data_IF_856921854312
#
_entry.id   IF_856921854312
#
_cell.length_a   1.000
_cell.length_b   1.000
_cell.length_c   1.000
_cell.angle_alpha   90.00
_cell.angle_beta   90.00
_cell.angle_gamma   90.00
#
_symmetry.space_group_name_H-M   'P 1'
#
loop_
_entity.id
_entity.type
_entity.pdbx_description
1 polymer ?
#
# COMPACT_ATOMS: atom_id res chain seq x y z
N UNK A 1 47.72 67.15 3.67
CA UNK A 1 46.55 66.28 3.71
C UNK A 1 47.02 64.98 3.34
N UNK A 2 46.15 64.10 3.62
CA UNK A 2 45.65 62.64 3.92
C UNK A 2 46.48 61.47 2.90
N UNK A 3 46.42 60.65 3.08
CA UNK A 3 45.91 59.39 4.82
C UNK A 3 46.55 57.84 3.69
N UNK A 4 46.61 57.08 4.74
CA UNK A 4 46.53 55.64 4.47
C UNK A 4 46.98 54.61 3.74
N UNK A 5 47.94 53.79 3.86
CA UNK A 5 48.34 52.83 3.85
C UNK A 5 47.34 51.51 3.40
N UNK A 6 47.76 49.96 3.42
CA UNK A 6 47.39 49.24 2.10
C UNK A 6 46.15 48.27 3.15
N UNK A 7 45.68 47.72 1.77
CA UNK A 7 44.82 46.49 2.03
C UNK A 7 44.40 45.68 0.53
N UNK A 8 44.94 44.75 0.90
CA UNK A 8 45.16 43.64 0.04
C UNK A 8 43.78 42.95 0.15
N UNK A 9 42.77 42.93 -0.75
CA UNK A 9 41.56 41.80 -1.12
C UNK A 9 41.71 40.83 -2.04
N UNK A 10 42.23 39.93 -1.20
CA UNK A 10 41.85 38.20 -2.12
C UNK A 10 40.60 37.97 -2.00
N UNK A 11 40.11 38.17 -3.37
CA UNK A 11 38.52 37.97 -3.49
C UNK A 11 38.33 36.15 -4.32
N UNK A 12 38.42 35.68 -3.00
CA UNK A 12 38.75 34.05 -3.03
C UNK A 12 37.06 33.86 -3.88
N UNK A 13 37.26 33.02 -5.35
CA UNK A 13 36.97 31.91 -5.63
C UNK A 13 35.41 31.55 -5.05
N UNK A 14 34.56 32.01 -5.66
CA UNK A 14 32.79 31.69 -5.73
C UNK A 14 32.70 30.17 -5.82
N UNK A 15 32.82 29.49 -4.41
CA UNK A 15 32.60 27.89 -4.34
C UNK A 15 30.95 27.72 -3.98
N UNK A 16 30.55 27.53 -5.00
CA UNK A 16 28.86 26.57 -5.16
C UNK A 16 28.70 25.86 -3.93
N UNK A 17 27.57 26.08 -2.87
CA UNK A 17 27.10 25.53 -2.00
C UNK A 17 25.65 25.61 -2.40
N UNK A 18 25.39 24.90 -3.57
CA UNK A 18 24.26 24.31 -3.80
C UNK A 18 24.23 22.74 -3.36
N UNK A 19 23.91 22.89 -1.79
CA UNK A 19 23.45 21.73 -1.11
C UNK A 19 21.63 21.15 -1.63
N UNK A 20 22.41 20.53 -3.17
CA UNK A 20 21.42 19.45 -3.57
C UNK A 20 20.48 18.95 -2.47
N UNK A 21 19.50 19.17 -1.63
CA UNK A 21 18.44 18.39 -0.84
C UNK A 21 17.74 17.19 -1.83
N UNK A 22 18.76 16.32 -1.99
CA UNK A 22 18.01 15.08 -2.32
C UNK A 22 16.88 14.44 -1.63
N UNK A 23 15.69 15.35 -1.16
CA UNK A 23 14.45 14.92 -1.14
C UNK A 23 14.72 13.68 -1.66
N UNK A 24 14.25 12.23 -1.13
CA UNK A 24 14.10 11.29 -1.89
C UNK A 24 13.06 11.02 -1.79
N UNK A 25 12.58 11.12 -2.84
CA UNK A 25 10.90 10.71 -3.86
C UNK A 25 10.59 9.32 -3.54
N UNK A 26 10.56 9.37 -2.63
CA UNK A 26 9.97 8.64 -1.74
C UNK A 26 8.26 8.01 -2.53
N UNK A 27 8.29 7.36 -3.05
CA UNK A 27 6.99 7.57 -4.30
C UNK A 27 5.83 6.61 -3.14
N UNK A 28 5.28 7.84 -2.57
CA UNK A 28 4.10 7.22 -1.64
C UNK A 28 2.93 6.28 -2.39
N UNK A 29 2.71 5.30 -3.04
CA UNK A 29 2.15 4.79 -3.31
C UNK A 29 0.63 4.48 -2.76
N UNK A 30 -0.17 5.61 -3.17
CA UNK A 30 -1.48 5.69 -2.83
C UNK A 30 -2.50 4.50 -3.19
N UNK A 31 -2.90 4.14 -2.20
CA UNK A 31 -3.39 2.96 -2.44
C UNK A 31 -4.95 3.04 -3.46
N UNK A 32 -4.95 1.70 -4.16
CA UNK A 32 -6.02 1.81 -5.15
C UNK A 32 -7.28 1.62 -4.99
N UNK A 33 -8.55 2.36 -4.76
CA UNK A 33 -9.40 2.09 -4.20
C UNK A 33 -10.25 0.77 -5.23
N UNK A 34 -10.75 -0.18 -4.43
CA UNK A 34 -11.32 -1.39 -5.47
C UNK A 34 -12.79 -1.28 -5.94
N UNK A 35 -13.42 -1.98 -6.98
CA UNK A 35 -14.74 -1.87 -6.94
C UNK A 35 -15.89 -2.50 -5.62
N UNK A 36 -16.82 -1.70 -5.26
CA UNK A 36 -17.19 -2.28 -4.00
C UNK A 36 -18.04 -3.53 -4.57
N UNK A 37 -18.28 -4.35 -3.12
CA UNK A 37 -18.88 -5.79 -4.09
C UNK A 37 -19.85 -6.84 -2.74
N UNK A 38 -20.03 -7.72 -2.95
CA UNK A 38 -20.13 -8.68 -1.83
C UNK A 38 -18.79 -9.87 -1.67
N UNK A 39 -18.41 -9.80 -0.21
CA UNK A 39 -17.38 -10.93 -0.20
C UNK A 39 -17.97 -12.15 -0.73
N UNK A 40 -17.35 -12.72 -0.92
CA UNK A 40 -17.92 -13.90 -1.75
C UNK A 40 -17.10 -15.19 -0.62
N UNK A 41 -15.68 -15.00 -1.08
CA UNK A 41 -15.00 -15.96 -0.27
C UNK A 41 -13.98 -15.07 0.75
N UNK A 42 -13.23 -15.63 1.49
CA UNK A 42 -12.25 -15.48 2.57
C UNK A 42 -11.59 -16.73 2.72
N UNK A 43 -10.08 -16.64 2.22
CA UNK A 43 -9.01 -17.99 2.10
C UNK A 43 -8.19 -17.84 3.23
N UNK A 44 -7.52 -18.21 4.34
CA UNK A 44 -7.06 -18.29 5.15
C UNK A 44 -5.90 -19.47 5.66
N UNK A 45 -4.41 -19.28 4.79
CA UNK A 45 -3.60 -20.60 5.29
C UNK A 45 -2.95 -20.27 6.12
N UNK A 46 -2.55 -21.76 6.59
CA UNK A 46 -1.79 -21.56 8.23
C UNK A 46 -0.92 -21.40 7.63
N UNK A 47 0.51 -21.31 8.68
CA UNK A 47 2.47 -21.93 8.36
C UNK A 47 2.66 -22.83 7.94
N UNK A 48 2.30 -24.24 8.04
CA UNK A 48 2.19 -25.39 7.64
C UNK A 48 1.36 -25.57 6.59
N UNK A 49 0.87 -24.54 5.50
CA UNK A 49 0.45 -24.40 4.30
C UNK A 49 1.42 -24.39 3.08
N UNK A 50 1.96 -25.07 2.04
CA UNK A 50 2.84 -24.71 1.07
C UNK A 50 2.59 -23.76 0.27
N UNK A 51 1.09 -22.92 0.45
CA UNK A 51 0.80 -21.61 -0.01
C UNK A 51 0.93 -20.56 0.66
N UNK A 52 1.57 -20.62 2.13
CA UNK A 52 1.71 -19.61 2.90
C UNK A 52 2.76 -18.82 2.64
N UNK A 53 4.25 -19.72 2.32
CA UNK A 53 5.23 -18.44 1.58
C UNK A 53 5.25 -17.52 0.36
N UNK A 54 3.70 -18.30 -0.72
CA UNK A 54 3.09 -17.46 -1.49
C UNK A 54 2.43 -16.06 -0.95
N UNK A 55 1.20 -16.70 -0.11
CA UNK A 55 -0.26 -16.21 0.05
C UNK A 55 -0.31 -16.02 1.46
N UNK A 56 -0.63 -15.20 2.72
CA UNK A 56 -1.02 -15.77 3.77
C UNK A 56 -2.57 -15.79 3.19
N UNK A 57 -3.27 -15.59 2.47
CA UNK A 57 -4.60 -15.56 2.45
C UNK A 57 -5.25 -14.77 1.12
N UNK A 58 -6.38 -14.62 0.87
CA UNK A 58 -7.11 -13.88 -0.63
C UNK A 58 -8.58 -14.25 0.01
N UNK A 59 -9.03 -12.99 -0.62
CA UNK A 59 -10.41 -12.77 -0.33
C UNK A 59 -11.30 -12.94 -2.16
N UNK A 60 -12.25 -12.96 -2.20
CA UNK A 60 -13.07 -12.92 -3.75
C UNK A 60 -13.94 -11.81 -3.04
N UNK A 61 -14.54 -10.90 -3.74
CA UNK A 61 -15.07 -9.89 -4.14
C UNK A 61 -15.62 -9.99 -4.95
N UNK A 62 -16.94 -10.43 -5.23
CA UNK A 62 -18.32 -9.92 -6.04
C UNK A 62 -18.58 -8.53 -6.49
N UNK A 63 -18.15 -8.08 -7.81
CA UNK A 63 -18.32 -6.67 -8.26
C UNK A 63 -19.63 -6.71 -9.01
N UNK A 64 -20.12 -5.57 -8.82
CA UNK A 64 -20.93 -4.83 -9.93
C UNK A 64 -21.03 -5.93 -11.00
N UNK A 65 -22.14 -6.73 -12.00
CA UNK A 65 -21.66 -7.03 -13.23
C UNK A 65 -21.42 -8.75 -13.32
N UNK A 66 -21.63 -9.33 -11.93
CA UNK A 66 -20.98 -10.44 -11.45
C UNK A 66 -19.88 -10.90 -11.98
N UNK A 67 -18.77 -9.66 -11.54
CA UNK A 67 -17.44 -9.98 -11.65
C UNK A 67 -16.60 -10.69 -10.15
N UNK A 68 -15.63 -11.53 -10.59
CA UNK A 68 -15.11 -12.22 -9.17
C UNK A 68 -14.05 -11.75 -9.40
N UNK A 69 -13.34 -10.35 -7.94
CA UNK A 69 -12.21 -10.12 -8.11
C UNK A 69 -11.54 -10.66 -6.79
N UNK A 70 -9.37 -11.10 -7.27
CA UNK A 70 -9.33 -11.72 -6.66
C UNK A 70 -8.33 -10.43 -5.45
N UNK A 71 -8.45 -10.79 -4.42
CA UNK A 71 -7.30 -9.79 -3.53
C UNK A 71 -6.87 -10.46 -2.54
N UNK A 72 -5.37 -10.40 -2.43
CA UNK A 72 -4.14 -11.50 -1.65
C UNK A 72 -3.54 -10.17 -0.36
N UNK A 73 -3.04 -10.88 0.26
CA UNK A 73 -2.23 -10.73 1.36
C UNK A 73 -1.19 -11.77 2.32
N UNK A 74 0.06 -11.31 2.81
CA UNK A 74 0.81 -11.61 3.33
C UNK A 74 2.07 -12.29 1.89
N UNK A 75 2.53 -13.19 2.64
CA UNK A 75 3.31 -14.04 1.76
C UNK A 75 4.19 -13.30 0.78
N UNK A 76 4.99 -14.13 -0.19
CA UNK A 76 6.12 -13.41 -1.41
C UNK A 76 5.19 -12.10 -2.02
N UNK A 77 3.83 -13.00 -2.52
CA UNK A 77 2.96 -12.05 -3.32
C UNK A 77 2.52 -10.60 -2.48
N UNK A 78 3.05 -10.91 -1.48
CA UNK A 78 2.66 -9.36 -1.13
C UNK A 78 2.94 -9.46 0.57
N UNK A 79 4.37 -9.08 0.14
CA UNK A 79 5.74 -8.88 1.27
C UNK A 79 5.33 -7.96 2.38
N UNK A 80 4.44 -7.37 2.58
CA UNK A 80 4.06 -6.13 3.55
C UNK A 80 2.90 -5.92 3.97
N UNK A 81 1.92 -6.26 2.61
CA UNK A 81 0.33 -5.90 3.07
C UNK A 81 -0.11 -7.40 3.61
N UNK A 82 -0.23 -7.03 4.97
CA UNK A 82 -1.02 -8.43 5.87
C UNK A 82 -2.24 -7.44 6.24
N UNK A 83 -3.08 -8.51 6.83
CA UNK A 83 -4.50 -8.13 7.33
C UNK A 83 -4.42 -8.14 9.26
N UNK A 84 -4.60 -7.31 10.13
CA UNK A 84 -4.90 -7.87 11.30
C UNK A 84 -5.56 -8.70 11.84
N UNK A 85 -5.51 -9.18 12.76
CA UNK A 85 -6.60 -10.57 13.33
C UNK A 85 -7.82 -10.24 12.95
N UNK A 86 -8.29 -8.91 13.71
CA UNK A 86 -9.41 -7.93 13.58
C UNK A 86 -9.85 -7.87 13.00
N UNK A 87 -9.50 -7.68 11.46
CA UNK A 87 -9.54 -6.84 10.43
C UNK A 87 -10.18 -8.83 9.57
N UNK A 88 -9.50 -9.73 9.74
CA UNK A 88 -9.77 -10.64 9.07
C UNK A 88 -10.82 -11.45 10.01
N UNK A 89 -10.83 -11.38 11.49
CA UNK A 89 -12.46 -11.97 11.60
C UNK A 89 -13.90 -10.99 11.50
N UNK A 90 -13.29 -9.61 11.15
CA UNK A 90 -14.43 -8.85 10.53
C UNK A 90 -14.98 -9.19 8.99
N UNK A 91 -13.91 -9.35 8.44
CA UNK A 91 -14.35 -9.96 6.97
C UNK A 91 -15.02 -11.58 6.97
N UNK A 92 -14.32 -12.05 7.83
CA UNK A 92 -14.85 -13.40 8.26
C UNK A 92 -16.93 -13.73 8.35
N UNK A 93 -16.88 -12.76 9.24
CA UNK A 93 -18.13 -12.25 9.64
C UNK A 93 -19.53 -11.77 8.58
N UNK A 94 -18.81 -11.09 7.34
CA UNK A 94 -19.44 -10.85 6.33
C UNK A 94 -19.55 -11.80 4.85
N UNK A 95 -18.28 -12.48 4.80
CA UNK A 95 -18.71 -13.65 3.80
C UNK A 95 -20.18 -13.73 3.89
N UNK A 96 -20.93 -13.82 2.88
CA UNK A 96 -21.86 -14.21 1.96
C UNK A 96 -23.18 -13.55 2.75
N UNK A 97 -22.68 -12.40 3.26
CA UNK A 97 -23.82 -11.39 4.08
C UNK A 97 -24.44 -10.34 3.23
N UNK A 98 -26.40 -10.98 2.74
CA UNK A 98 -26.41 -10.03 2.03
C UNK A 98 -26.84 -8.32 2.83
N UNK A 99 -26.45 -7.81 2.09
CA UNK A 99 -26.68 -6.08 2.20
C UNK A 99 -25.57 -5.86 2.95
N UNK A 100 -24.25 -6.20 2.71
CA UNK A 100 -23.57 -5.77 3.13
C UNK A 100 -22.44 -5.84 1.89
N UNK A 101 -21.64 -4.40 1.74
CA UNK A 101 -21.14 -4.92 0.48
C UNK A 101 -19.45 -4.17 1.63
N UNK A 102 -18.54 -4.66 0.46
CA UNK A 102 -17.10 -4.53 1.02
C UNK A 102 -16.03 -4.37 -0.15
N UNK A 103 -15.61 -2.52 0.21
CA UNK A 103 -15.27 -2.03 -1.00
C UNK A 103 -13.20 -1.99 -0.36
N UNK A 104 -12.72 -2.86 -1.14
CA UNK A 104 -11.33 -3.45 -0.88
C UNK A 104 -10.48 -1.78 -1.11
N UNK A 105 -8.83 -1.76 -0.33
CA UNK A 105 -8.15 -0.82 -0.72
C UNK A 105 -6.79 -1.78 -0.98
N UNK A 106 -6.50 -1.25 -2.26
CA UNK A 106 -5.02 -2.54 -2.70
C UNK A 106 -4.11 -1.40 -3.18
N UNK A 107 -2.56 -2.02 -3.06
CA UNK A 107 -1.54 -1.72 -3.93
C UNK A 107 -1.27 -2.72 -4.85
N UNK A 108 -0.19 -2.37 -5.58
CA UNK A 108 -0.07 -3.58 -6.57
C UNK A 108 1.09 -4.51 -6.02
N UNK A 109 1.15 -5.74 -6.09
CA UNK A 109 2.35 -6.49 -5.35
C UNK A 109 2.86 -7.21 -7.06
N UNK A 110 3.90 -8.46 -6.38
CA UNK A 110 4.26 -9.22 -7.63
C UNK A 110 2.89 -9.29 -8.30
N UNK A 111 3.68 -9.69 -9.68
CA UNK A 111 2.96 -9.85 -10.98
C UNK A 111 1.62 -9.03 -10.97
N UNK A 112 1.80 -8.19 -10.55
CA UNK A 112 0.29 -7.43 -11.01
C UNK A 112 -0.86 -7.52 -9.90
N UNK A 113 -0.89 -8.09 -8.83
CA UNK A 113 -1.39 -8.94 -7.49
C UNK A 113 -2.12 -7.76 -6.88
N UNK A 114 -3.45 -7.87 -6.88
CA UNK A 114 -4.02 -6.18 -5.91
C UNK A 114 -3.71 -7.11 -4.54
N UNK A 115 -2.93 -6.22 -3.62
CA UNK A 115 -2.85 -7.00 -1.99
C UNK A 115 -3.54 -5.45 -1.60
N UNK A 116 -4.08 -6.58 -0.80
CA UNK A 116 -5.18 -5.58 0.27
C UNK A 116 -4.90 -5.37 1.53
N UNK A 117 -4.82 -3.49 1.15
CA UNK A 117 -4.38 -2.78 2.63
C UNK A 117 -5.41 -2.74 3.98
N UNK A 118 -6.57 -2.51 3.40
CA UNK A 118 -7.58 -2.16 3.99
C UNK A 118 -9.00 -2.49 3.47
N UNK A 119 -10.18 -2.26 4.42
CA UNK A 119 -11.20 -2.45 3.59
C UNK A 119 -12.49 -0.98 4.47
N UNK A 120 -13.03 -0.74 3.49
CA UNK A 120 -14.50 -0.22 3.83
C UNK A 120 -15.54 -1.25 3.87
N UNK A 121 -16.82 -1.31 4.66
CA UNK A 121 -17.68 -2.10 4.52
C UNK A 121 -19.33 -0.95 4.41
N UNK A 122 -20.31 -1.02 3.85
CA UNK A 122 -21.35 -0.17 3.97
C UNK A 122 -22.90 -1.33 4.45
N UNK A 123 -23.18 -1.68 5.18
CA UNK A 123 -24.42 -1.91 5.31
C UNK A 123 -25.71 -1.71 4.85
N UNK A 124 -26.68 -2.09 4.58
CA UNK A 124 -28.14 -1.81 4.33
C UNK A 124 -29.03 -2.13 5.64
#
# INVERSE_FOLDING_TARGET
MTHRSPLRLCATLTLALLGSMAIGSGSARADTVGSAGALESLTLYSSSSTEYENRHGELVVREAGNIARTYYFGGSRCAYQTLASDQLDLLGRTVNRNGVTVTPYYVSGVSGSRCVVGFSMQGA
#
